data_IF_444650063344
#
_entry.id   IF_444650063344
#
_cell.length_a   1.000
_cell.length_b   1.000
_cell.length_c   1.000
_cell.angle_alpha   90.00
_cell.angle_beta   90.00
_cell.angle_gamma   90.00
#
_symmetry.space_group_name_H-M   'P 1'
#
loop_
_entity.id
_entity.type
_entity.pdbx_description
1 polymer ?
#
# COMPACT_ATOMS: atom_id res chain seq x y z
N UNK A 1 42.05 -4.57 27.61
CA UNK A 1 42.71 -4.12 26.79
C UNK A 1 42.66 -2.40 27.39
N UNK A 2 43.12 -2.35 28.73
CA UNK A 2 43.44 -1.28 29.46
C UNK A 2 43.79 0.20 29.41
N UNK A 3 42.48 0.86 28.91
CA UNK A 3 42.98 1.91 28.65
C UNK A 3 43.13 2.16 27.15
N UNK A 4 43.24 1.21 26.17
CA UNK A 4 43.20 1.48 24.64
C UNK A 4 42.55 2.21 23.96
N UNK A 5 42.55 3.29 22.81
CA UNK A 5 42.04 3.91 22.13
C UNK A 5 41.50 2.77 21.06
N UNK A 6 40.16 2.66 20.49
CA UNK A 6 39.41 2.10 19.85
C UNK A 6 39.15 3.40 18.44
N UNK A 7 39.47 3.45 17.33
CA UNK A 7 39.68 4.29 16.47
C UNK A 7 38.40 3.96 15.49
N UNK A 8 37.49 5.16 15.81
CA UNK A 8 36.14 4.82 15.47
C UNK A 8 35.74 6.09 14.60
N UNK A 9 34.36 6.04 13.75
CA UNK A 9 33.35 6.94 13.47
C UNK A 9 31.88 6.31 13.15
N UNK A 10 30.99 7.09 13.11
CA UNK A 10 30.07 7.14 12.64
C UNK A 10 29.26 7.87 11.93
N UNK A 11 28.13 7.14 11.20
CA UNK A 11 27.44 7.72 10.18
C UNK A 11 26.35 8.50 11.14
N UNK A 12 25.91 8.60 11.95
CA UNK A 12 25.25 9.57 12.61
C UNK A 12 23.69 9.28 11.57
N UNK A 13 23.22 7.70 11.59
CA UNK A 13 22.11 7.84 11.17
C UNK A 13 20.86 7.34 11.76
N UNK A 14 20.07 7.77 12.14
CA UNK A 14 18.60 6.55 12.80
C UNK A 14 18.52 5.58 12.46
N UNK A 15 17.92 4.76 12.68
CA UNK A 15 17.91 4.32 14.26
C UNK A 15 19.29 3.61 14.90
N UNK A 16 20.15 3.23 13.60
CA UNK A 16 21.60 3.02 14.16
C UNK A 16 22.38 3.03 14.80
N UNK A 17 22.57 4.93 14.64
CA UNK A 17 23.70 5.47 15.64
C UNK A 17 23.20 6.92 15.58
N UNK A 18 22.62 7.35 17.23
CA UNK A 18 22.22 8.42 17.04
C UNK A 18 23.47 9.38 18.39
N UNK A 19 23.50 10.44 17.75
CA UNK A 19 23.97 11.38 18.62
C UNK A 19 23.06 11.68 19.74
N UNK A 20 23.29 11.53 21.31
CA UNK A 20 23.06 12.26 22.09
C UNK A 20 23.92 13.00 22.96
N UNK A 21 23.72 13.40 24.18
CA UNK A 21 24.46 13.93 25.05
C UNK A 21 24.61 13.54 26.66
N UNK A 22 25.51 12.94 27.50
CA UNK A 22 25.44 12.94 28.66
C UNK A 22 24.78 14.24 29.67
N UNK A 23 23.65 13.96 30.17
CA UNK A 23 22.93 15.08 30.92
C UNK A 23 23.64 15.09 32.18
N UNK A 24 24.67 14.37 32.47
CA UNK A 24 25.32 15.02 33.85
C UNK A 24 27.04 15.35 33.36
N UNK A 25 27.75 14.51 32.31
CA UNK A 25 29.14 15.25 31.47
C UNK A 25 28.99 16.28 30.51
N UNK A 26 27.89 16.36 30.58
CA UNK A 26 27.81 17.31 28.61
C UNK A 26 28.64 16.26 27.75
N UNK A 27 29.42 15.30 28.20
CA UNK A 27 30.26 14.59 27.09
C UNK A 27 29.41 13.55 26.00
N UNK A 28 29.72 13.94 24.58
CA UNK A 28 28.75 13.43 23.48
C UNK A 28 29.43 12.05 23.21
N UNK A 29 28.05 11.36 23.45
CA UNK A 29 27.82 10.01 23.34
C UNK A 29 26.92 9.46 22.28
N UNK A 30 26.53 8.58 22.19
CA UNK A 30 25.71 7.34 20.70
C UNK A 30 25.26 6.32 21.24
N UNK A 31 23.90 6.57 20.77
CA UNK A 31 22.59 5.44 20.92
C UNK A 31 22.26 4.66 19.89
N UNK A 32 21.53 3.67 20.00
CA UNK A 32 21.37 3.01 18.75
C UNK A 32 21.49 1.16 19.06
N UNK A 33 20.98 0.93 17.96
CA UNK A 33 21.38 -0.65 18.14
C UNK A 33 22.96 -0.79 17.84
N UNK A 34 23.61 0.03 16.76
CA UNK A 34 25.23 -0.27 16.31
C UNK A 34 25.86 0.55 17.40
N UNK A 35 25.47 1.53 17.83
CA UNK A 35 26.34 2.25 18.77
C UNK A 35 26.27 1.67 20.27
N UNK A 36 25.32 1.18 20.87
CA UNK A 36 25.09 0.13 21.80
C UNK A 36 26.03 -0.98 21.73
N UNK A 37 26.13 -1.67 20.83
CA UNK A 37 27.12 -3.31 20.72
C UNK A 37 28.36 -2.65 21.32
N UNK A 38 28.89 -1.43 20.52
CA UNK A 38 30.37 -0.78 20.46
C UNK A 38 30.38 -0.45 21.65
N UNK A 39 29.76 0.45 22.14
CA UNK A 39 30.07 0.53 23.76
C UNK A 39 29.72 -0.13 24.70
N UNK A 40 29.04 -1.67 24.80
CA UNK A 40 29.22 -1.90 25.81
C UNK A 40 30.49 -3.36 25.29
N UNK A 41 30.72 -3.22 24.04
CA UNK A 41 32.20 -3.89 23.86
C UNK A 41 33.29 -3.10 24.57
N UNK A 42 33.42 -1.94 24.21
CA UNK A 42 34.28 -1.03 25.00
C UNK A 42 34.27 -0.66 26.56
N UNK A 43 32.98 -1.06 27.13
CA UNK A 43 33.07 -1.38 28.56
C UNK A 43 33.57 -2.54 28.82
N UNK A 44 33.16 -4.09 28.31
CA UNK A 44 33.61 -5.05 28.45
C UNK A 44 34.92 -5.18 28.58
N UNK A 45 36.15 -4.82 27.67
CA UNK A 45 37.36 -5.08 27.52
C UNK A 45 37.88 -3.70 28.14
N UNK A 46 37.45 -2.84 28.87
CA UNK A 46 37.93 -1.34 29.42
C UNK A 46 38.80 -0.70 28.55
N UNK A 47 38.30 -0.38 27.40
CA UNK A 47 39.08 0.43 26.68
C UNK A 47 38.28 1.94 26.36
N UNK A 48 39.21 2.49 25.81
CA UNK A 48 38.62 3.94 25.27
C UNK A 48 38.20 4.15 23.61
N UNK A 49 37.18 4.92 24.08
CA UNK A 49 36.59 5.36 22.47
C UNK A 49 37.29 6.13 22.08
N UNK A 50 38.15 6.51 20.62
CA UNK A 50 38.48 7.61 19.63
C UNK A 50 37.56 8.20 18.58
N UNK A 51 36.73 9.07 18.59
CA UNK A 51 36.26 9.46 17.69
C UNK A 51 36.74 9.89 16.81
N UNK A 52 37.01 9.58 15.72
CA UNK A 52 37.79 10.38 14.62
C UNK A 52 36.72 11.42 14.20
N UNK A 53 36.57 12.63 14.47
CA UNK A 53 35.82 13.56 13.79
C UNK A 53 36.48 14.48 12.88
N UNK A 54 38.01 14.42 12.60
CA UNK A 54 39.06 14.81 11.57
C UNK A 54 38.68 14.16 10.24
N UNK A 55 37.87 12.56 10.38
CA UNK A 55 37.60 12.14 8.91
C UNK A 55 36.60 12.64 8.54
N UNK A 56 35.32 13.64 9.35
CA UNK A 56 34.18 13.76 8.24
C UNK A 56 34.47 14.69 7.50
N UNK A 57 34.19 14.88 6.38
CA UNK A 57 33.84 15.74 5.20
C UNK A 57 33.16 17.03 5.83
N UNK A 58 33.57 17.94 5.06
CA UNK A 58 33.46 19.44 5.48
C UNK A 58 31.79 19.48 5.61
N UNK A 59 31.31 19.69 6.63
CA UNK A 59 30.06 19.78 7.15
C UNK A 59 29.49 18.44 8.23
N UNK A 60 30.42 17.93 8.34
CA UNK A 60 29.65 16.92 9.66
C UNK A 60 28.87 15.66 8.70
N UNK A 61 28.99 15.54 7.56
CA UNK A 61 28.12 14.54 6.67
C UNK A 61 28.86 13.82 6.26
N UNK A 62 28.42 12.45 7.00
CA UNK A 62 29.38 10.54 6.63
C UNK A 62 28.65 10.38 5.89
N UNK A 63 28.90 9.41 4.82
CA UNK A 63 28.58 8.51 3.99
C UNK A 63 29.41 6.61 4.63
N UNK A 64 28.11 5.91 4.91
CA UNK A 64 28.59 4.20 5.20
C UNK A 64 29.84 3.92 4.52
N UNK A 65 29.68 4.02 3.35
CA UNK A 65 30.73 3.83 2.27
C UNK A 65 31.66 4.07 2.33
N UNK A 66 31.91 5.83 2.63
CA UNK A 66 33.64 5.99 3.35
C UNK A 66 33.87 5.36 4.84
N UNK A 67 33.27 5.21 5.62
CA UNK A 67 33.45 4.26 6.78
C UNK A 67 34.18 2.90 6.32
N UNK A 68 33.41 2.19 5.38
CA UNK A 68 33.68 0.79 4.94
C UNK A 68 35.43 1.14 4.42
N UNK A 69 35.75 2.22 3.84
CA UNK A 69 36.46 2.56 2.99
C UNK A 69 37.66 2.72 4.25
N UNK A 70 37.43 3.31 4.90
CA UNK A 70 38.75 4.04 5.91
C UNK A 70 39.14 3.06 7.02
N UNK A 71 38.10 1.58 7.27
CA UNK A 71 38.45 0.96 7.46
C UNK A 71 39.48 0.11 7.24
N UNK A 72 39.55 -0.53 6.28
CA UNK A 72 39.91 -1.00 5.01
C UNK A 72 41.16 -0.43 4.66
N UNK A 73 41.38 0.63 5.14
CA UNK A 73 42.47 1.67 4.63
C UNK A 73 43.57 1.61 5.83
N UNK A 74 42.83 0.85 7.19
CA UNK A 74 43.62 1.21 8.74
C UNK A 74 43.37 2.61 9.30
N UNK A 75 42.62 3.49 8.77
CA UNK A 75 42.52 4.89 9.22
C UNK A 75 41.53 4.66 10.68
N UNK A 76 40.74 3.67 10.25
CA UNK A 76 39.73 3.15 11.50
C UNK A 76 39.84 1.72 12.14
N UNK A 77 39.81 1.69 13.39
CA UNK A 77 39.61 -0.02 14.15
C UNK A 77 38.37 -0.47 13.85
N UNK A 78 37.28 -0.26 14.10
CA UNK A 78 35.92 -0.44 14.01
C UNK A 78 35.48 0.65 13.54
N UNK A 79 34.28 0.35 12.33
CA UNK A 79 33.31 1.68 12.16
C UNK A 79 31.78 1.40 12.73
N UNK A 80 31.66 2.28 13.30
CA UNK A 80 29.95 2.56 14.24
C UNK A 80 29.14 2.59 12.87
N UNK A 81 28.87 1.57 12.43
CA UNK A 81 28.07 2.01 11.26
C UNK A 81 28.15 0.17 10.72
N UNK A 82 26.83 -0.12 9.39
CA UNK A 82 26.45 -1.64 9.34
C UNK A 82 26.52 -1.41 7.96
N UNK A 83 27.29 -2.36 7.04
CA UNK A 83 27.43 -2.10 5.58
C UNK A 83 26.89 -3.59 5.35
N UNK A 84 26.52 -3.66 3.62
CA UNK A 84 25.74 -4.87 3.24
C UNK A 84 27.65 -5.67 2.82
N UNK A 85 27.17 -6.99 2.62
CA UNK A 85 28.54 -7.50 1.70
C UNK A 85 28.38 -8.25 0.75
N UNK A 86 27.33 -6.91 0.13
CA UNK A 86 27.71 -7.75 -2.06
C UNK A 86 28.34 -7.22 -2.76
N UNK A 87 29.05 -6.25 -2.37
CA UNK A 87 30.82 -5.79 -3.12
C UNK A 87 31.71 -6.82 -3.23
N UNK A 88 31.74 -7.43 -2.03
CA UNK A 88 33.23 -8.04 -1.30
C UNK A 88 33.62 -9.87 -1.77
N UNK A 89 34.63 -9.39 -2.43
CA UNK A 89 35.57 -10.72 -2.71
C UNK A 89 36.31 -11.17 -1.59
N UNK A 90 36.34 -10.05 -0.74
CA UNK A 90 37.45 -10.65 0.60
C UNK A 90 36.38 -10.08 1.76
N UNK A 91 36.51 -10.91 2.90
CA UNK A 91 35.57 -10.49 4.47
C UNK A 91 36.95 -10.47 5.48
N UNK A 92 37.73 -10.09 5.22
CA UNK A 92 38.95 -9.49 6.22
C UNK A 92 38.38 -8.73 6.50
N UNK A 93 38.09 -7.72 6.11
CA UNK A 93 37.32 -5.99 6.49
C UNK A 93 36.05 -6.13 7.40
N UNK A 94 35.34 -7.26 7.41
CA UNK A 94 34.44 -7.27 7.83
C UNK A 94 33.91 -8.03 9.11
N UNK A 95 33.28 -8.07 10.09
CA UNK A 95 33.14 -9.24 11.33
C UNK A 95 32.03 -10.12 10.65
N UNK A 96 31.94 -10.98 11.72
CA UNK A 96 31.00 -11.86 11.48
C UNK A 96 29.16 -11.39 11.54
N UNK A 97 28.12 -11.83 10.32
CA UNK A 97 27.29 -11.63 10.18
C UNK A 97 26.79 -10.60 11.69
N UNK A 98 26.64 -9.22 11.83
CA UNK A 98 25.45 -8.51 12.66
C UNK A 98 23.97 -9.09 12.98
N UNK A 99 23.68 -8.64 11.46
CA UNK A 99 22.05 -8.72 11.49
C UNK A 99 21.45 -9.36 10.07
N UNK A 100 20.43 -9.72 9.95
CA UNK A 100 19.88 -10.01 8.72
C UNK A 100 18.76 -9.58 8.37
N UNK A 101 18.49 -8.55 7.56
CA UNK A 101 17.19 -8.03 7.11
C UNK A 101 16.50 -7.96 5.20
N UNK A 102 15.40 -7.73 4.78
CA UNK A 102 15.29 -7.96 3.92
C UNK A 102 15.12 -5.92 3.93
N UNK A 103 15.53 -5.95 1.98
CA UNK A 103 16.06 -4.53 1.57
C UNK A 103 15.01 -3.88 0.72
N UNK A 104 13.88 -3.95 0.76
CA UNK A 104 12.58 -3.79 -0.45
C UNK A 104 12.09 -1.94 -0.17
N UNK A 105 10.98 -1.86 -1.06
CA UNK A 105 10.17 -0.68 -1.51
C UNK A 105 9.62 -0.08 -0.42
N UNK A 106 9.65 0.59 0.40
CA UNK A 106 8.37 1.30 0.76
C UNK A 106 7.75 2.01 -0.50
N UNK A 107 6.64 1.56 -0.48
CA UNK A 107 5.60 2.63 -1.12
C UNK A 107 4.28 3.25 -1.15
N UNK A 108 3.86 4.15 -1.66
CA UNK A 108 2.80 5.08 -1.35
C UNK A 108 1.71 4.05 -1.28
N UNK A 109 0.95 4.33 -0.21
CA UNK A 109 -0.09 3.62 -0.38
C UNK A 109 -1.44 3.76 -1.06
N UNK A 110 -1.88 3.10 -2.64
CA UNK A 110 -2.66 3.62 -3.42
C UNK A 110 -3.95 4.23 -2.46
N UNK A 111 -4.26 5.47 -3.60
CA UNK A 111 -5.58 6.20 -3.32
C UNK A 111 -6.73 5.42 -3.53
N UNK A 112 -7.51 5.97 -1.97
CA UNK A 112 -9.02 5.23 -1.81
C UNK A 112 -9.65 5.21 -3.32
N UNK A 113 -10.92 4.65 -3.40
CA UNK A 113 -11.65 4.31 -4.99
C UNK A 113 -12.27 5.78 -4.60
N UNK A 114 -12.66 6.79 -5.62
CA UNK A 114 -13.05 8.04 -5.16
C UNK A 114 -15.10 7.19 -5.07
N UNK A 115 -15.76 8.32 -4.71
CA UNK A 115 -17.02 7.81 -4.35
C UNK A 115 -17.61 7.73 -5.90
N UNK A 116 -17.93 8.54 -6.76
CA UNK A 116 -18.38 8.60 -7.55
C UNK A 116 -18.59 6.51 -8.39
N UNK A 117 -17.06 6.12 -8.28
CA UNK A 117 -17.17 4.69 -8.65
C UNK A 117 -17.55 3.39 -7.48
N UNK A 118 -17.95 3.88 -6.70
CA UNK A 118 -18.00 2.90 -5.37
C UNK A 118 -19.44 2.22 -5.97
N UNK A 119 -20.33 3.20 -6.55
CA UNK A 119 -21.47 2.59 -6.85
C UNK A 119 -21.31 1.42 -8.03
N UNK A 120 -20.57 1.64 -8.78
CA UNK A 120 -20.64 0.48 -9.69
C UNK A 120 -19.67 -0.57 -9.33
N UNK A 121 -18.64 -0.49 -8.20
CA UNK A 121 -17.23 -1.36 -7.86
C UNK A 121 -18.13 -2.64 -7.32
N UNK A 122 -19.22 -2.22 -5.99
CA UNK A 122 -20.48 -2.90 -5.68
C UNK A 122 -20.88 -4.06 -6.17
N UNK A 123 -21.09 -3.88 -7.68
CA UNK A 123 -21.60 -4.83 -8.66
C UNK A 123 -21.28 -5.51 -9.56
N UNK A 124 -20.55 -6.92 -9.08
CA UNK A 124 -19.93 -7.68 -9.59
C UNK A 124 -20.61 -8.27 -11.11
N UNK A 125 -20.10 -8.20 -11.81
CA UNK A 125 -20.79 -8.66 -12.84
C UNK A 125 -21.19 -10.32 -13.19
N UNK A 126 -20.28 -10.66 -12.35
CA UNK A 126 -20.73 -12.49 -11.72
C UNK A 126 -21.83 -12.42 -11.02
N UNK A 127 -21.97 -11.16 -10.47
CA UNK A 127 -23.42 -11.40 -9.43
C UNK A 127 -24.44 -10.77 -10.12
N UNK A 128 -24.38 -9.88 -11.14
CA UNK A 128 -25.47 -9.09 -11.85
C UNK A 128 -25.96 -10.36 -12.73
N UNK A 129 -24.78 -11.46 -13.01
CA UNK A 129 -25.22 -12.58 -13.96
C UNK A 129 -26.33 -13.41 -13.76
N UNK A 130 -25.36 -13.68 -12.13
CA UNK A 130 -26.45 -14.43 -11.45
C UNK A 130 -27.72 -13.85 -10.96
N UNK A 131 -27.83 -12.90 -10.53
CA UNK A 131 -29.37 -12.09 -10.47
C UNK A 131 -30.31 -12.15 -11.84
N UNK A 132 -29.90 -12.21 -12.81
CA UNK A 132 -30.34 -11.94 -13.96
C UNK A 132 -30.41 -13.70 -14.50
N UNK A 133 -30.00 -14.58 -14.45
CA UNK A 133 -30.58 -15.70 -14.20
C UNK A 133 -31.99 -15.82 -13.66
N UNK A 134 -31.43 -15.97 -11.96
CA UNK A 134 -32.66 -16.03 -11.29
C UNK A 134 -33.71 -15.36 -11.79
N UNK A 135 -33.62 -14.32 -12.05
CA UNK A 135 -34.32 -13.34 -12.43
C UNK A 135 -35.79 -13.93 -13.50
N UNK A 136 -34.59 -14.78 -14.94
CA UNK A 136 -35.18 -15.47 -15.67
C UNK A 136 -35.73 -16.40 -15.74
N UNK A 137 -35.35 -17.33 -14.32
CA UNK A 137 -35.92 -18.39 -13.76
C UNK A 137 -37.09 -17.87 -13.19
N UNK A 138 -37.23 -17.24 -12.26
CA UNK A 138 -38.79 -16.72 -11.80
C UNK A 138 -39.75 -16.26 -12.76
N UNK A 139 -39.40 -15.45 -13.43
CA UNK A 139 -40.20 -15.23 -14.51
C UNK A 139 -41.04 -16.23 -15.59
N UNK A 140 -39.84 -17.27 -16.19
CA UNK A 140 -40.63 -18.76 -16.28
C UNK A 140 -41.29 -19.52 -16.07
N UNK A 141 -41.26 -19.74 -14.43
CA UNK A 141 -41.58 -20.22 -13.75
C UNK A 141 -42.90 -19.74 -13.22
N UNK A 142 -43.19 -18.40 -13.25
CA UNK A 142 -44.71 -17.26 -12.79
C UNK A 142 -45.62 -17.49 -14.35
N UNK A 143 -44.88 -17.37 -15.57
CA UNK A 143 -45.72 -17.20 -16.92
C UNK A 143 -46.38 -18.90 -16.76
N UNK A 144 -45.64 -20.01 -16.78
CA UNK A 144 -45.87 -21.44 -16.48
C UNK A 144 -47.48 -21.60 -15.74
N UNK A 145 -47.23 -21.01 -14.29
CA UNK A 145 -48.24 -21.30 -13.55
C UNK A 145 -49.03 -20.44 -14.10
N UNK A 146 -49.39 -19.29 -14.71
CA UNK A 146 -49.93 -18.30 -14.71
C UNK A 146 -50.89 -18.89 -16.39
N UNK A 147 -50.28 -19.96 -16.94
CA UNK A 147 -50.91 -20.48 -18.11
C UNK A 147 -50.73 -19.55 -19.01
N UNK A 148 -49.97 -18.56 -18.98
CA UNK A 148 -49.37 -17.58 -20.00
C UNK A 148 -48.58 -18.51 -20.91
N UNK A 149 -48.71 -17.77 -22.76
CA UNK A 149 -47.75 -17.87 -24.14
C UNK A 149 -46.48 -17.59 -23.64
N UNK A 150 -45.74 -18.60 -23.42
CA UNK A 150 -44.58 -18.29 -23.34
C UNK A 150 -43.38 -17.54 -25.10
N UNK A 151 -42.91 -16.19 -24.63
CA UNK A 151 -42.49 -15.19 -25.77
C UNK A 151 -41.13 -14.63 -24.79
N UNK A 152 -40.35 -14.17 -25.59
CA UNK A 152 -38.91 -13.73 -24.59
C UNK A 152 -39.17 -12.63 -24.51
N UNK A 153 -40.05 -11.88 -24.91
CA UNK A 153 -40.97 -10.34 -24.31
C UNK A 153 -41.66 -10.55 -23.18
N UNK A 154 -42.09 -11.90 -23.05
CA UNK A 154 -42.94 -11.72 -21.62
C UNK A 154 -42.17 -12.39 -20.48
N UNK A 155 -41.25 -13.15 -20.89
CA UNK A 155 -39.65 -13.36 -19.95
C UNK A 155 -39.37 -12.20 -19.60
N UNK A 156 -38.67 -11.41 -20.82
CA UNK A 156 -37.76 -9.96 -20.04
C UNK A 156 -38.36 -9.31 -19.78
N UNK A 157 -39.49 -8.47 -19.98
CA UNK A 157 -41.19 -7.60 -19.54
C UNK A 157 -41.99 -8.09 -18.72
N UNK A 158 -41.53 -9.05 -17.58
CA UNK A 158 -42.56 -9.62 -16.60
C UNK A 158 -42.66 -8.82 -15.23
N UNK A 159 -43.36 -7.72 -15.46
CA UNK A 159 -43.67 -6.52 -14.11
C UNK A 159 -43.51 -7.37 -12.90
N UNK A 160 -44.59 -8.01 -12.84
CA UNK A 160 -44.19 -8.59 -11.31
C UNK A 160 -43.52 -9.33 -11.03
N UNK A 161 -42.17 -10.15 -11.90
CA UNK A 161 -40.99 -9.99 -11.07
C UNK A 161 -40.22 -9.20 -10.69
N UNK A 162 -40.68 -8.38 -11.83
CA UNK A 162 -39.50 -6.87 -11.65
C UNK A 162 -39.60 -5.97 -10.61
N UNK A 163 -40.64 -5.83 -10.72
CA UNK A 163 -40.96 -5.29 -9.13
C UNK A 163 -40.82 -5.93 -7.86
N UNK A 164 -40.99 -7.31 -7.49
CA UNK A 164 -40.38 -8.06 -6.96
C UNK A 164 -39.11 -7.99 -6.72
N UNK A 165 -38.31 -8.25 -7.45
CA UNK A 165 -36.59 -7.89 -7.83
C UNK A 165 -36.44 -6.79 -6.96
N UNK A 166 -36.98 -5.59 -7.43
CA UNK A 166 -36.50 -4.19 -7.07
C UNK A 166 -37.17 -4.17 -5.57
N UNK A 167 -37.88 -4.71 -4.78
CA UNK A 167 -38.64 -4.79 -3.74
C UNK A 167 -39.68 -3.74 -3.82
N UNK A 168 -40.21 -3.48 -4.70
CA UNK A 168 -41.32 -2.49 -4.98
C UNK A 168 -42.97 -3.23 -4.44
N UNK A 169 -43.76 -2.71 -4.00
CA UNK A 169 -45.35 -3.41 -4.22
C UNK A 169 -45.78 -3.19 -5.94
N UNK A 170 -46.50 -4.56 -6.22
CA UNK A 170 -47.74 -5.20 -6.79
C UNK A 170 -48.62 -5.37 -6.78
N UNK A 171 -49.01 -5.52 -7.52
CA UNK A 171 -50.77 -6.07 -7.46
C UNK A 171 -50.88 -7.52 -7.37
N UNK A 172 -51.25 -7.84 -6.01
CA UNK A 172 -51.63 -9.30 -5.91
C UNK A 172 -53.14 -9.91 -5.82
N UNK A 173 -53.29 -11.14 -7.06
CA UNK A 173 -54.46 -11.48 -7.31
C UNK A 173 -55.47 -12.04 -5.90
N UNK A 174 -56.37 -11.95 -5.65
CA UNK A 174 -57.23 -12.33 -4.63
C UNK A 174 -57.28 -13.97 -4.48
N UNK A 175 -57.68 -14.38 -5.42
CA UNK A 175 -57.50 -15.89 -5.84
C UNK A 175 -56.30 -16.56 -6.41
N UNK A 176 -55.29 -16.96 -5.48
CA UNK A 176 -53.67 -17.49 -5.68
C UNK A 176 -53.57 -18.79 -5.34
N UNK A 177 -53.16 -19.77 -6.30
CA UNK A 177 -52.69 -21.09 -6.00
C UNK A 177 -51.54 -21.10 -4.66
N UNK A 178 -51.23 -21.95 -4.00
CA UNK A 178 -50.57 -21.96 -2.92
C UNK A 178 -48.95 -22.10 -3.49
N UNK A 179 -49.15 -22.49 -4.77
CA UNK A 179 -47.45 -22.73 -5.44
C UNK A 179 -47.02 -20.96 -5.75
N UNK A 180 -47.88 -20.17 -6.07
CA UNK A 180 -47.71 -18.64 -6.40
C UNK A 180 -47.02 -17.72 -5.32
N UNK A 181 -48.88 -18.41 -3.74
CA UNK A 181 -47.77 -17.92 -2.94
C UNK A 181 -46.57 -18.03 -2.14
N UNK A 182 -46.30 -19.30 -2.46
CA UNK A 182 -44.84 -19.90 -2.26
C UNK A 182 -43.32 -19.18 -3.11
N UNK A 183 -43.94 -19.12 -4.09
CA UNK A 183 -42.96 -18.22 -5.00
C UNK A 183 -43.36 -16.76 -4.70
N UNK A 184 -44.29 -16.03 -5.01
CA UNK A 184 -43.71 -14.98 -4.36
C UNK A 184 -42.84 -14.28 -2.52
N UNK A 185 -43.46 -15.63 -2.06
CA UNK A 185 -42.69 -15.35 -0.38
C UNK A 185 -40.80 -15.45 -1.07
N UNK A 186 -40.38 -16.80 -1.72
CA UNK A 186 -38.98 -16.91 -2.24
C UNK A 186 -38.76 -15.86 -2.91
N UNK A 187 -39.47 -14.72 -3.94
CA UNK A 187 -39.01 -13.79 -4.51
C UNK A 187 -38.93 -12.85 -3.64
N UNK A 188 -39.65 -12.59 -2.35
CA UNK A 188 -39.45 -11.60 -1.56
C UNK A 188 -38.40 -11.62 -1.07
N UNK A 189 -38.14 -12.86 0.21
CA UNK A 189 -36.82 -13.10 0.60
C UNK A 189 -35.78 -12.83 -0.28
N UNK A 190 -35.28 -13.40 -1.60
CA UNK A 190 -34.33 -13.08 -2.53
C UNK A 190 -33.85 -11.65 -2.56
N UNK A 191 -34.84 -11.03 -2.74
CA UNK A 191 -35.18 -9.52 -2.92
C UNK A 191 -34.53 -8.77 -2.29
N UNK A 192 -35.28 -9.08 -0.45
CA UNK A 192 -34.60 -8.74 0.52
C UNK A 192 -33.29 -8.95 0.93
N UNK A 193 -33.06 -9.86 0.97
CA UNK A 193 -31.56 -10.09 0.97
C UNK A 193 -30.68 -9.44 0.23
N UNK A 194 -30.94 -9.44 -1.18
CA UNK A 194 -29.90 -8.56 -2.10
C UNK A 194 -30.16 -7.52 -1.84
N UNK A 195 -31.09 -6.94 -1.71
CA UNK A 195 -31.27 -5.01 -1.17
C UNK A 195 -30.39 -5.27 -0.01
N UNK A 196 -30.34 -5.98 1.05
CA UNK A 196 -29.92 -5.65 2.39
C UNK A 196 -28.16 -6.15 2.20
N UNK A 197 -27.82 -6.50 1.28
CA UNK A 197 -26.22 -6.83 0.71
C UNK A 197 -25.89 -5.83 0.29
N UNK A 198 -26.70 -5.28 -0.75
CA UNK A 198 -26.10 -4.07 -1.41
C UNK A 198 -25.96 -2.93 -0.30
N UNK A 199 -26.95 -2.93 0.37
CA UNK A 199 -27.47 -1.39 0.93
C UNK A 199 -25.90 -1.81 2.20
N UNK A 200 -25.79 -2.43 2.55
CA UNK A 200 -24.74 -2.99 3.76
C UNK A 200 -22.97 -2.37 3.00
N UNK A 201 -22.91 -3.37 2.03
CA UNK A 201 -21.73 -2.78 0.98
C UNK A 201 -21.39 -1.49 0.78
N UNK A 202 -22.79 -1.17 0.54
CA UNK A 202 -22.61 0.57 -0.07
C UNK A 202 -22.09 1.80 1.27
N UNK A 203 -22.63 1.20 2.28
CA UNK A 203 -22.52 1.79 3.69
C UNK A 203 -21.51 1.86 4.05
N UNK A 204 -21.28 1.12 4.21
CA UNK A 204 -19.34 0.21 4.64
C UNK A 204 -18.18 0.68 3.13
N UNK A 205 -18.76 0.70 1.86
CA UNK A 205 -17.90 1.91 1.13
C UNK A 205 -17.75 3.05 1.61
N UNK A 206 -18.87 3.30 1.60
CA UNK A 206 -19.63 5.37 1.83
C UNK A 206 -18.46 5.75 2.98
N UNK A 207 -18.77 4.52 4.26
CA UNK A 207 -17.85 5.22 5.24
C UNK A 207 -16.15 5.16 5.15
N UNK A 208 -15.66 4.13 4.84
CA UNK A 208 -14.09 4.14 4.47
C UNK A 208 -14.35 2.88 2.85
N UNK A 209 -13.68 3.72 1.87
CA UNK A 209 -13.64 3.22 0.44
C UNK A 209 -12.58 2.36 0.54
N UNK A 210 -12.76 1.49 -0.04
CA UNK A 210 -11.66 0.20 0.02
C UNK A 210 -10.50 1.04 -0.73
N UNK A 211 -9.45 0.95 -0.88
CA UNK A 211 -8.10 1.26 -1.45
C UNK A 211 -8.25 0.30 -2.99
N UNK A 212 -7.58 1.19 -4.15
CA UNK A 212 -7.11 0.59 -5.08
C UNK A 212 -5.98 -0.36 -4.69
N UNK A 213 -6.21 -1.47 -5.92
CA UNK A 213 -5.39 -2.61 -5.68
C UNK A 213 -3.36 -1.96 -5.44
N UNK A 214 -3.30 -2.77 -4.46
CA UNK A 214 -1.54 -2.41 -4.13
C UNK A 214 -1.01 -3.26 -4.70
N UNK A 215 0.48 -2.56 -4.94
CA UNK A 215 1.45 -2.91 -5.82
C UNK A 215 1.83 -3.95 -5.60
N UNK A 216 2.11 -5.16 -6.42
CA UNK A 216 2.47 -6.20 -6.18
C UNK A 216 3.87 -6.88 -6.64
N UNK A 217 4.26 -6.20 -7.89
CA UNK A 217 5.38 -6.40 -8.82
C UNK A 217 6.19 -5.53 -9.22
N UNK A 218 7.43 -5.51 -9.72
CA UNK A 218 7.74 -4.46 -10.67
C UNK A 218 7.38 -4.05 -11.72
N UNK A 219 6.87 -4.62 -12.31
CA UNK A 219 6.15 -4.63 -14.04
C UNK A 219 4.73 -3.56 -13.78
N UNK A 220 4.02 -3.45 -12.45
CA UNK A 220 2.89 -2.72 -12.12
C UNK A 220 3.41 -1.48 -11.82
N UNK A 221 4.97 -1.32 -10.76
CA UNK A 221 5.69 -0.37 -10.60
C UNK A 221 5.96 0.35 -12.12
N UNK A 222 6.74 -0.16 -13.05
CA UNK A 222 6.80 0.51 -14.37
C UNK A 222 5.45 1.06 -15.23
N UNK A 223 4.43 0.39 -14.48
CA UNK A 223 3.07 1.29 -15.31
C UNK A 223 3.25 2.34 -14.02
N UNK A 224 3.13 2.17 -13.14
CA UNK A 224 2.43 3.25 -11.94
C UNK A 224 2.88 4.96 -12.34
N UNK A 225 2.00 5.88 -11.65
CA UNK A 225 2.64 7.13 -11.70
C UNK A 225 4.03 7.10 -11.12
N UNK A 226 4.51 6.45 -9.94
CA UNK A 226 5.33 6.87 -9.23
C UNK A 226 6.92 6.61 -9.79
N UNK A 227 7.68 7.61 -9.64
CA UNK A 227 9.15 7.64 -9.44
C UNK A 227 9.66 6.58 -8.57
N UNK A 228 10.82 5.91 -9.00
CA UNK A 228 11.75 5.33 -7.87
C UNK A 228 13.13 6.44 -7.44
N UNK A 229 13.39 6.35 -6.22
CA UNK A 229 14.09 7.64 -5.87
C UNK A 229 15.44 6.45 -5.32
N UNK A 230 16.65 6.90 -5.73
CA UNK A 230 17.68 5.64 -5.16
C UNK A 230 18.71 6.85 -5.00
N UNK A 231 19.40 6.26 -4.10
CA UNK A 231 21.30 7.38 -3.93
C UNK A 231 22.35 6.43 -4.96
N UNK A 232 23.06 7.11 -5.63
CA UNK A 232 23.91 6.78 -6.69
C UNK A 232 24.87 5.76 -5.79
N UNK A 233 25.64 5.77 -4.62
CA UNK A 233 25.99 4.01 -4.05
C UNK A 233 25.26 3.42 -4.09
N UNK A 234 23.86 3.34 -3.72
CA UNK A 234 23.38 2.18 -3.86
C UNK A 234 22.85 1.48 -5.27
N UNK A 235 22.85 2.55 -6.55
CA UNK A 235 22.83 2.18 -7.72
C UNK A 235 23.86 1.58 -8.38
N UNK A 236 25.25 2.05 -7.95
CA UNK A 236 26.53 1.31 -8.10
C UNK A 236 26.65 -0.24 -7.44
N UNK A 237 25.99 -0.62 -6.64
CA UNK A 237 25.81 -1.41 -6.30
C UNK A 237 25.47 -2.95 -7.01
N UNK A 238 23.95 -1.91 -7.39
CA UNK A 238 23.02 -3.00 -8.39
C UNK A 238 23.78 -2.57 -9.92
N UNK A 239 24.32 -2.36 -10.40
CA UNK A 239 24.94 -2.39 -11.38
C UNK A 239 25.59 -3.35 -11.41
N UNK A 240 26.59 -3.87 -10.03
CA UNK A 240 27.43 -4.69 -9.86
C UNK A 240 27.11 -5.84 -9.79
N UNK A 241 25.94 -6.30 -9.17
CA UNK A 241 24.91 -7.92 -9.85
C UNK A 241 24.64 -7.93 -11.26
N UNK A 242 25.11 -7.25 -12.48
CA UNK A 242 24.83 -7.68 -13.52
C UNK A 242 22.95 -6.86 -13.71
N UNK A 243 22.30 -5.54 -13.14
CA UNK A 243 21.37 -5.27 -13.53
C UNK A 243 20.03 -6.23 -13.20
N UNK A 244 20.19 -7.21 -12.54
CA UNK A 244 19.18 -8.35 -12.47
C UNK A 244 18.37 -7.68 -11.21
N UNK A 245 18.46 -6.82 -10.22
CA UNK A 245 17.43 -6.37 -9.54
C UNK A 245 16.71 -5.24 -9.69
N UNK A 246 16.80 -4.93 -10.78
CA UNK A 246 15.55 -3.91 -10.85
C UNK A 246 14.97 -4.42 -12.62
N UNK A 247 14.42 -5.66 -12.79
CA UNK A 247 14.27 -6.39 -13.78
C UNK A 247 12.52 -5.61 -14.53
N UNK A 248 12.99 -4.93 -15.51
CA UNK A 248 11.70 -3.99 -16.24
C UNK A 248 11.41 -2.84 -16.12
N UNK A 249 12.25 -1.94 -15.06
CA UNK A 249 11.88 -0.79 -14.85
C UNK A 249 13.17 0.04 -15.49
N UNK A 250 12.08 0.88 -16.79
CA UNK A 250 13.12 1.78 -17.40
C UNK A 250 14.29 3.21 -16.66
N UNK A 251 15.07 3.02 -16.71
CA UNK A 251 16.10 3.86 -16.50
C UNK A 251 15.50 5.83 -16.26
N UNK A 252 14.42 5.95 -17.01
CA UNK A 252 13.36 7.20 -16.72
C UNK A 252 12.62 7.20 -15.40
N UNK A 253 12.27 5.86 -15.13
CA UNK A 253 11.39 5.38 -13.75
C UNK A 253 12.38 5.67 -12.62
N UNK A 254 14.01 5.97 -12.73
CA UNK A 254 14.76 6.03 -11.50
C UNK A 254 15.64 7.88 -11.16
N UNK A 255 15.43 8.17 -10.84
CA UNK A 255 15.91 9.09 -10.43
C UNK A 255 16.91 8.95 -9.04
N UNK A 256 18.47 9.57 -9.42
CA UNK A 256 19.47 9.32 -8.69
C UNK A 256 19.65 10.23 -8.07
N UNK A 257 19.45 10.02 -7.14
CA UNK A 257 20.05 11.54 -6.18
C UNK A 257 21.30 11.04 -5.50
N UNK A 258 22.19 12.54 -5.47
CA UNK A 258 24.03 12.24 -5.81
C UNK A 258 24.34 12.20 -3.96
N UNK A 259 23.32 13.24 -3.65
CA UNK A 259 24.11 13.71 -2.14
C UNK A 259 22.88 12.59 -1.04
N UNK A 260 23.73 11.70 -0.53
CA UNK A 260 23.03 10.71 0.50
C UNK A 260 21.96 11.50 1.19
N UNK A 261 22.49 12.86 2.26
CA UNK A 261 21.79 13.93 3.01
C UNK A 261 20.47 14.14 2.35
N UNK A 262 20.53 14.42 1.53
CA UNK A 262 19.18 15.11 0.43
C UNK A 262 18.32 13.73 0.34
N UNK A 263 18.99 12.67 -0.17
CA UNK A 263 17.94 11.22 -0.52
C UNK A 263 17.49 10.97 0.64
N UNK A 264 18.31 11.00 2.26
CA UNK A 264 17.18 10.91 3.28
C UNK A 264 16.72 11.31 3.94
N UNK A 265 16.85 12.96 3.44
CA UNK A 265 16.17 14.48 3.87
C UNK A 265 14.29 13.80 2.98
N UNK A 266 14.57 13.40 2.04
CA UNK A 266 13.60 13.21 1.02
C UNK A 266 12.43 12.04 1.24
N UNK A 267 13.17 10.63 1.73
CA UNK A 267 12.81 9.14 1.91
C UNK A 267 12.02 10.02 3.59
N UNK A 268 12.38 10.97 4.06
CA UNK A 268 12.21 11.03 6.01
C UNK A 268 10.73 12.07 5.73
N UNK A 269 10.80 12.33 4.57
CA UNK A 269 9.84 13.81 4.22
C UNK A 269 8.36 12.85 3.78
N UNK A 270 8.66 11.71 3.53
CA UNK A 270 7.50 10.79 3.28
C UNK A 270 6.19 11.42 2.05
N UNK A 271 7.42 11.58 1.03
CA UNK A 271 7.22 12.16 -0.65
C UNK A 271 6.19 11.34 -1.16
N UNK A 272 5.33 11.53 -1.34
CA UNK A 272 4.34 10.64 -1.93
C UNK A 272 4.23 10.08 -3.49
N UNK A 273 5.00 11.07 -4.02
CA UNK A 273 5.75 11.11 -5.73
C UNK A 273 6.55 9.85 -6.07
N UNK A 274 7.51 9.47 -4.61
CA UNK A 274 8.54 8.31 -5.11
C UNK A 274 8.35 7.47 -4.49
N UNK A 275 9.09 6.30 -4.66
CA UNK A 275 9.37 4.85 -4.09
C UNK A 275 10.09 5.07 -3.62
N UNK A 276 10.67 4.62 -2.27
CA UNK A 276 12.17 4.55 -1.31
C UNK A 276 12.47 3.11 -1.35
N UNK A 277 13.69 2.54 -1.28
CA UNK A 277 14.21 1.23 -0.72
C UNK A 277 14.50 1.75 0.35
N UNK A 278 14.08 1.04 1.49
CA UNK A 278 14.38 0.62 2.42
C UNK A 278 14.78 -0.66 3.21
N UNK A 279 15.48 -0.50 4.62
CA UNK A 279 15.68 -2.15 5.40
C UNK A 279 14.46 -2.58 5.83
N UNK A 280 14.08 -3.94 6.39
CA UNK A 280 12.96 -4.16 7.17
C UNK A 280 13.23 -3.42 8.66
N UNK A 281 14.83 -2.84 9.09
CA UNK A 281 14.87 -2.70 10.03
C UNK A 281 14.28 -0.95 10.33
N UNK A 282 14.67 -0.44 9.30
CA UNK A 282 14.27 0.73 8.94
C UNK A 282 12.90 1.34 8.73
N UNK A 283 12.28 0.54 7.77
CA UNK A 283 10.91 0.41 7.94
C UNK A 283 10.53 0.13 9.28
N UNK A 284 10.69 -0.51 10.45
CA UNK A 284 9.96 -0.43 11.54
C UNK A 284 9.65 0.63 12.64
N UNK A 285 10.33 1.69 12.12
CA UNK A 285 10.74 2.83 12.80
C UNK A 285 10.08 3.84 11.93
N UNK A 286 9.81 3.96 10.37
CA UNK A 286 8.65 4.54 10.05
C UNK A 286 7.29 4.13 9.96
N UNK A 287 7.05 2.79 10.35
CA UNK A 287 5.70 2.72 10.94
C UNK A 287 5.47 2.88 11.74
N UNK A 288 6.10 2.67 12.82
CA UNK A 288 5.60 3.17 13.98
C UNK A 288 5.29 4.99 14.11
N UNK A 289 6.16 5.66 13.42
CA UNK A 289 5.88 7.20 12.92
C UNK A 289 4.88 7.24 12.04
N UNK A 290 4.36 6.27 11.21
CA UNK A 290 3.18 6.37 10.74
C UNK A 290 1.72 6.16 11.26
N UNK A 291 2.35 5.33 12.57
CA UNK A 291 0.62 5.01 13.93
C UNK A 291 -0.02 6.48 14.22
N UNK A 292 1.64 7.36 14.42
CA UNK A 292 1.14 9.08 15.20
C UNK A 292 0.16 9.66 13.92
N UNK A 293 0.16 9.23 12.66
CA UNK A 293 -0.29 9.96 11.64
C UNK A 293 -1.62 9.60 11.76
N UNK A 294 -2.75 11.04 10.83
CA UNK A 294 -4.41 10.14 10.70
C UNK A 294 -4.60 9.29 10.03
N UNK A 295 -3.84 8.91 8.67
CA UNK A 295 -4.06 7.82 7.91
C UNK A 295 -1.96 7.79 7.48
N UNK A 296 -2.10 6.53 7.59
CA UNK A 296 -1.18 5.96 7.13
C UNK A 296 -0.65 6.42 5.70
N UNK A 297 0.62 6.73 5.20
CA UNK A 297 0.97 7.26 3.60
C UNK A 297 1.34 6.29 3.10
N UNK A 298 3.00 5.46 3.60
CA UNK A 298 3.50 4.56 2.83
C UNK A 298 2.80 3.03 3.45
N UNK A 299 3.22 2.21 2.71
CA UNK A 299 3.52 0.71 3.10
C UNK A 299 4.76 0.03 2.43
N UNK A 300 5.24 -0.92 3.53
CA UNK A 300 6.00 -1.69 2.49
C UNK A 300 5.96 -3.08 1.88
N UNK A 301 6.89 -3.27 0.79
CA UNK A 301 6.17 -4.60 -0.31
C UNK A 301 6.90 -5.11 -0.07
N UNK A 302 7.04 -6.30 0.71
CA UNK A 302 7.65 -7.81 0.68
C UNK A 302 8.06 -8.60 -0.84
N UNK A 303 7.30 -8.27 -1.74
CA UNK A 303 7.48 -8.73 -2.90
C UNK A 303 8.17 -7.72 -4.20
N UNK A 304 8.04 -6.38 -3.91
CA UNK A 304 9.19 -5.70 -4.32
C UNK A 304 10.46 -5.30 -3.54
N UNK A 305 11.04 -6.26 -3.77
CA UNK A 305 12.59 -6.05 -3.30
C UNK A 305 13.55 -6.28 -3.98
N UNK A 306 14.83 -4.90 -3.74
CA UNK A 306 15.82 -5.19 -3.58
C UNK A 306 16.65 -6.81 -3.16
N UNK A 307 16.47 -6.95 -2.21
CA UNK A 307 17.48 -8.06 -2.15
C UNK A 307 16.35 -8.63 -0.55
N UNK A 308 15.71 -9.88 -0.18
CA UNK A 308 15.16 -10.46 0.33
C UNK A 308 16.03 -10.87 1.69
N UNK A 309 17.51 -11.01 1.40
CA UNK A 309 18.44 -11.75 2.96
C UNK A 309 19.70 -10.78 2.34
N UNK A 310 19.37 -9.49 3.20
CA UNK A 310 20.47 -8.89 3.41
C UNK A 310 21.64 -8.82 4.35
N UNK A 311 23.00 -9.55 4.38
CA UNK A 311 23.20 -9.44 5.75
C UNK A 311 24.04 -8.46 5.95
N UNK A 312 23.84 -7.66 7.30
CA UNK A 312 24.47 -6.73 7.50
C UNK A 312 25.67 -7.16 8.91
N UNK A 313 27.04 -6.29 8.37
CA UNK A 313 28.37 -6.50 9.02
C UNK A 313 28.77 -5.13 9.41
N UNK A 314 29.89 -5.28 10.66
CA UNK A 314 30.48 -4.28 10.95
C UNK A 314 31.76 -3.89 10.21
N UNK A 315 32.12 -2.98 9.48
CA UNK A 315 33.28 -2.88 8.37
C UNK A 315 34.58 -2.89 9.81
N UNK A 316 35.46 -3.21 9.60
CA UNK A 316 36.30 -3.49 10.33
C UNK A 316 37.90 -3.27 9.48
N UNK A 317 39.02 -3.37 10.00
CA UNK A 317 40.36 -3.11 9.75
C UNK A 317 40.79 -4.66 9.99
N UNK A 318 41.40 -4.65 8.11
CA UNK A 318 41.72 -6.23 7.92
C UNK A 318 42.54 -7.23 8.68
N UNK A 319 43.53 -6.49 9.84
CA UNK A 319 44.16 -7.14 10.65
C UNK A 319 43.70 -6.42 12.07
N UNK A 320 42.75 -6.54 12.61
CA UNK A 320 42.00 -6.01 13.67
C UNK A 320 42.53 -7.12 14.73
N UNK A 321 43.65 -7.01 16.30
CA UNK A 321 44.06 -7.61 16.59
C UNK A 321 43.37 -8.28 17.69
N UNK A 322 41.90 -7.96 18.02
CA UNK A 322 40.89 -8.38 18.84
C UNK A 322 39.85 -8.90 18.21
N UNK A 323 39.67 -9.28 17.05
CA UNK A 323 38.66 -9.23 15.87
C UNK A 323 37.64 -10.45 16.64
N UNK A 324 38.32 -11.36 17.07
CA UNK A 324 37.74 -12.85 17.97
C UNK A 324 37.07 -12.55 18.68
N UNK A 325 37.21 -11.49 19.80
CA UNK A 325 37.35 -11.13 21.15
C UNK A 325 35.91 -10.07 20.48
N UNK A 326 35.40 -9.19 19.55
CA UNK A 326 34.58 -8.50 18.95
C UNK A 326 33.58 -9.27 18.87
N UNK A 327 34.09 -10.06 17.64
CA UNK A 327 33.01 -11.30 17.07
C UNK A 327 32.12 -12.00 17.92
N UNK A 328 33.01 -12.76 19.15
CA UNK A 328 32.38 -13.27 20.29
C UNK A 328 31.52 -12.71 20.85
N UNK A 329 31.90 -11.43 21.41
CA UNK A 329 30.94 -10.09 21.94
C UNK A 329 29.53 -9.91 20.91
N UNK A 330 29.66 -10.24 19.51
CA UNK A 330 28.24 -9.56 19.03
C UNK A 330 27.86 -10.53 19.22
N UNK A 331 28.33 -12.47 19.04
CA UNK A 331 27.49 -13.56 19.00
C UNK A 331 26.93 -13.29 20.19
N UNK A 332 27.12 -13.39 21.59
CA UNK A 332 26.91 -13.05 22.59
C UNK A 332 25.62 -12.21 23.11
N UNK A 333 25.58 -10.94 22.79
CA UNK A 333 24.47 -9.90 22.85
C UNK A 333 23.37 -10.38 21.85
N UNK A 334 23.71 -11.03 20.85
CA UNK A 334 22.42 -11.69 19.94
C UNK A 334 22.07 -12.98 20.57
N UNK A 335 22.98 -13.53 21.30
CA UNK A 335 21.98 -14.51 22.05
C UNK A 335 21.19 -13.91 23.27
N UNK A 336 21.70 -13.09 23.87
CA UNK A 336 20.60 -12.55 25.13
C UNK A 336 20.04 -11.37 24.61
N UNK A 337 19.51 -11.46 23.34
CA UNK A 337 18.35 -10.98 22.38
C UNK A 337 18.69 -8.75 22.72
N UNK A 338 19.61 -8.73 22.85
CA UNK A 338 19.91 -7.13 23.21
C UNK A 338 19.51 -6.62 21.82
N UNK A 339 20.25 -7.32 20.76
CA UNK A 339 19.92 -6.71 19.12
C UNK A 339 18.35 -6.30 19.19
N UNK A 340 17.75 -7.06 19.24
CA UNK A 340 15.96 -7.35 19.08
C UNK A 340 15.56 -6.09 19.89
N UNK A 341 16.25 -5.86 21.37
CA UNK A 341 15.41 -4.84 22.66
C UNK A 341 16.05 -3.93 22.06
N UNK A 342 17.44 -3.50 21.39
CA UNK A 342 17.34 -2.01 20.87
C UNK A 342 16.47 -1.76 19.53
N UNK A 343 16.90 -2.75 18.25
CA UNK A 343 15.69 -2.37 17.44
C UNK A 343 14.52 -1.92 17.85
N UNK A 344 13.39 -2.74 18.93
CA UNK A 344 12.63 -2.87 19.66
C UNK A 344 12.07 -1.16 20.24
N UNK A 345 13.28 -0.59 20.64
CA UNK A 345 13.25 0.71 21.67
C UNK A 345 13.57 1.89 20.66
N UNK A 346 14.23 1.09 19.22
CA UNK A 346 14.56 2.55 18.50
C UNK A 346 13.71 3.82 18.50
N UNK A 347 12.72 3.25 17.82
CA UNK A 347 11.21 4.65 18.05
C UNK A 347 11.34 5.53 19.12
N UNK A 348 12.01 4.92 20.11
CA UNK A 348 11.05 5.88 21.46
C UNK A 348 12.82 5.93 22.28
N UNK A 349 13.71 6.13 21.72
CA UNK A 349 15.32 7.08 21.36
C UNK A 349 15.19 7.63 20.34
N UNK A 350 14.66 7.76 19.34
CA UNK A 350 14.49 8.40 18.50
C UNK A 350 13.39 9.63 18.96
N UNK A 351 12.13 9.52 19.37
CA UNK A 351 11.54 10.37 19.75
C UNK A 351 11.85 10.88 20.90
N UNK A 352 12.59 10.72 21.95
CA UNK A 352 13.47 11.53 22.83
C UNK A 352 14.61 12.22 22.62
N UNK A 353 15.14 11.76 21.32
CA UNK A 353 15.95 12.89 20.88
C UNK A 353 15.71 14.03 19.88
N UNK A 354 13.90 13.97 19.74
CA UNK A 354 13.36 14.80 18.85
C UNK A 354 14.09 14.72 17.67
N UNK A 355 14.81 13.71 17.26
CA UNK A 355 14.78 13.49 15.42
C UNK A 355 13.43 12.96 14.60
N UNK A 356 12.37 13.00 14.74
CA UNK A 356 11.10 12.98 14.53
C UNK A 356 10.08 13.89 14.75
N UNK A 357 9.93 14.65 13.19
CA UNK A 357 9.41 15.50 13.69
C UNK A 357 8.10 15.29 14.22
N UNK A 358 7.05 16.07 15.11
CA UNK A 358 5.65 15.72 15.44
C UNK A 358 4.82 16.31 14.70
N UNK A 359 5.00 16.82 13.46
CA UNK A 359 3.78 17.11 12.46
C UNK A 359 2.96 16.40 12.06
N UNK A 360 1.56 16.05 12.02
CA UNK A 360 0.80 15.43 11.61
C UNK A 360 0.99 15.91 9.94
N UNK A 361 1.62 15.35 8.95
CA UNK A 361 1.72 15.47 7.89
C UNK A 361 0.53 14.79 6.94
N UNK A 362 -0.59 14.26 7.85
CA UNK A 362 -2.15 14.07 6.89
C UNK A 362 -2.69 15.41 6.92
N UNK A 363 -3.42 16.15 6.01
CA UNK A 363 -4.37 16.67 6.51
C UNK A 363 -5.61 16.21 6.76
N UNK A 364 -6.32 16.40 7.70
CA UNK A 364 -7.34 15.67 8.14
C UNK A 364 -8.19 15.81 7.10
N UNK A 365 -9.00 14.27 6.95
CA UNK A 365 -9.80 14.11 5.34
C UNK A 365 -11.22 15.23 5.90
N UNK A 366 -11.11 16.39 4.73
CA UNK A 366 -12.07 16.68 4.63
C UNK A 366 -13.27 16.29 4.42
N UNK A 367 -12.90 15.42 3.67
CA UNK A 367 -14.32 15.06 3.07
C UNK A 367 -15.17 13.76 3.50
N UNK A 368 -15.96 14.26 4.55
CA UNK A 368 -16.99 13.44 5.14
C UNK A 368 -18.40 13.31 4.81
N UNK A 369 -18.55 14.73 3.49
CA UNK A 369 -19.76 14.89 2.82
C UNK A 369 -19.33 14.36 1.28
N UNK A 370 -21.08 13.72 0.64
CA UNK A 370 -20.66 13.24 -0.35
C UNK A 370 -21.39 14.24 -1.51
N UNK A 371 -20.69 14.75 -2.48
CA UNK A 371 -21.04 15.90 -3.17
C UNK A 371 -22.19 15.56 -4.36
N UNK A 372 -22.79 16.56 -4.82
CA UNK A 372 -23.63 16.13 -6.13
C UNK A 372 -22.72 15.35 -6.97
N UNK A 373 -21.88 15.71 -7.36
CA UNK A 373 -20.71 15.22 -8.57
C UNK A 373 -20.34 14.04 -8.29
N UNK A 374 -20.44 13.63 -7.31
CA UNK A 374 -20.17 11.54 -6.67
C UNK A 374 -21.36 11.34 -7.30
N UNK A 375 -23.00 11.61 -7.40
CA UNK A 375 -23.45 11.08 -7.97
C UNK A 375 -24.04 11.16 -9.70
N UNK A 376 -22.97 11.64 -10.15
CA UNK A 376 -22.61 11.46 -11.67
C UNK A 376 -22.83 10.29 -12.70
N UNK A 377 -22.76 9.24 -12.37
CA UNK A 377 -22.77 8.10 -12.72
C UNK A 377 -24.15 7.57 -12.68
N UNK A 378 -24.97 7.64 -11.83
CA UNK A 378 -26.15 7.24 -11.29
C UNK A 378 -26.86 8.01 -12.43
N UNK A 379 -26.92 9.40 -12.14
CA UNK A 379 -27.76 10.64 -12.68
C UNK A 379 -27.94 10.29 -14.14
N UNK A 380 -26.76 9.96 -14.80
CA UNK A 380 -26.38 9.75 -15.86
C UNK A 380 -26.82 8.59 -16.54
N UNK A 381 -27.40 7.32 -16.01
CA UNK A 381 -27.97 6.41 -16.06
C UNK A 381 -29.47 6.51 -15.72
N UNK A 382 -29.67 7.10 -14.79
CA UNK A 382 -30.84 8.23 -15.14
C UNK A 382 -31.17 8.36 -16.44
N UNK A 383 -30.63 9.50 -16.56
CA UNK A 383 -30.90 10.26 -17.50
C UNK A 383 -31.27 9.79 -18.97
N UNK A 384 -29.84 8.85 -19.26
CA UNK A 384 -30.12 7.89 -19.90
C UNK A 384 -31.24 6.90 -20.53
N UNK A 385 -31.58 6.23 -19.26
CA UNK A 385 -32.84 5.32 -19.50
C UNK A 385 -34.39 6.01 -19.40
N UNK A 386 -34.02 7.35 -18.86
CA UNK A 386 -35.22 8.30 -19.14
C UNK A 386 -35.80 9.03 -21.04
N UNK A 387 -33.99 9.12 -21.42
CA UNK A 387 -33.86 9.44 -23.24
C UNK A 387 -34.56 8.10 -23.74
N UNK A 388 -34.53 6.86 -23.57
CA UNK A 388 -34.54 5.44 -23.74
C UNK A 388 -36.31 5.32 -23.58
N UNK A 389 -36.75 5.52 -22.40
CA UNK A 389 -38.45 5.53 -22.29
C UNK A 389 -38.92 6.53 -23.35
N UNK A 390 -38.42 7.26 -23.41
CA UNK A 390 -39.36 8.72 -24.42
C UNK A 390 -38.99 8.55 -25.62
N UNK A 391 -38.20 7.67 -25.72
CA UNK A 391 -38.03 7.34 -27.45
C UNK A 391 -38.90 6.10 -28.08
N UNK A 392 -38.97 5.21 -26.93
CA UNK A 392 -40.26 4.35 -27.27
C UNK A 392 -41.53 4.22 -27.36
N UNK A 393 -41.48 5.38 -26.41
CA UNK A 393 -43.14 6.00 -26.28
C UNK A 393 -43.53 6.69 -27.66
N UNK A 394 -42.92 7.62 -27.96
CA UNK A 394 -42.60 8.21 -29.34
C UNK A 394 -42.99 7.15 -30.64
N UNK A 395 -42.01 6.53 -30.35
CA UNK A 395 -41.90 5.36 -31.35
C UNK A 395 -43.80 4.49 -31.64
N UNK A 396 -44.16 4.43 -30.28
CA UNK A 396 -45.21 3.71 -30.04
C UNK A 396 -46.44 4.30 -30.88
N UNK A 397 -46.37 5.70 -30.68
CA UNK A 397 -47.40 6.85 -30.96
C UNK A 397 -47.24 6.92 -32.61
N UNK A 398 -45.91 6.83 -33.00
CA UNK A 398 -45.98 7.35 -34.47
C UNK A 398 -46.63 5.78 -34.92
N UNK A 399 -46.03 4.22 -34.44
CA UNK A 399 -46.56 2.92 -34.79
C UNK A 399 -47.61 2.94 -34.97
N UNK A 400 -48.63 3.48 -33.51
CA UNK A 400 -50.37 3.74 -33.32
C UNK A 400 -51.07 4.83 -34.97
N UNK A 401 -49.87 5.44 -34.47
CA UNK A 401 -50.82 6.45 -36.05
C UNK A 401 -50.77 5.98 -37.39
N UNK A 402 -49.71 5.07 -37.52
CA UNK A 402 -49.78 4.40 -38.84
C UNK A 402 -51.41 3.55 -38.64
N UNK A 403 -51.15 2.87 -37.45
CA UNK A 403 -52.57 2.09 -37.33
C UNK A 403 -53.95 2.86 -37.46
N UNK A 404 -53.74 4.45 -36.89
CA UNK A 404 -54.65 5.09 -36.75
C UNK A 404 -55.55 5.65 -38.13
N UNK A 405 -54.32 5.84 -38.79
CA UNK A 405 -55.04 5.94 -40.17
C UNK A 405 -55.37 4.89 -41.07
N UNK A 406 -55.43 3.55 -40.60
CA UNK A 406 -55.51 2.32 -41.45
C UNK A 406 -57.32 2.56 -40.42
N UNK A 407 -57.15 2.50 -39.13
CA UNK A 407 -58.46 2.64 -38.52
C UNK A 407 -59.29 3.87 -39.15
N UNK A 408 -59.02 4.76 -39.18
CA UNK A 408 -60.08 6.40 -40.21
C UNK A 408 -59.95 5.43 -41.41
N UNK A 409 -59.33 5.13 -42.60
CA UNK A 409 -59.84 4.68 -43.39
C UNK A 409 -60.88 3.60 -43.58
N UNK A 410 -60.61 2.20 -42.41
CA UNK A 410 -61.98 1.47 -42.19
C UNK A 410 -63.23 1.68 -41.90
N UNK A 411 -63.20 3.22 -40.93
CA UNK A 411 -64.56 3.69 -40.39
C UNK A 411 -64.90 4.72 -41.65
N UNK A 412 -63.90 5.36 -42.31
CA UNK A 412 -64.61 6.03 -43.77
C UNK A 412 -65.13 4.77 -44.65
N UNK A 413 -64.78 3.18 -44.60
CA UNK A 413 -65.67 2.72 -45.45
C UNK A 413 -67.15 1.89 -45.02
N UNK A 414 -67.09 1.99 -43.30
CA UNK A 414 -68.62 1.55 -42.99
C UNK A 414 -69.55 2.80 -43.11
N UNK A 415 -69.39 4.06 -43.27
CA UNK A 415 -69.98 4.93 -43.70
C UNK A 415 -70.15 5.89 -44.95
N UNK A 416 -69.82 4.56 -45.95
CA UNK A 416 -70.35 4.76 -47.49
C UNK A 416 -70.82 3.65 -48.13
N UNK A 417 -71.54 2.83 -46.98
CA UNK A 417 -72.19 1.84 -47.76
C UNK A 417 -73.91 1.44 -47.07
#
# INVERSE_FOLDING_TARGET
MQGAPIRTITDNLAPRSMATEDPITGEKKWIGFVANLLNNFIEKVNATLAMQSQLAEVEGKIFFVNISKWTANDLLDIGMSVDTMWEMRNFDTFTYPYLMCSYCFMVPLPDKIPYNEVYGVIIDPGVLTLLFLIFCTFSTLLIYIQKRSLSLTSVLMNDMCLRGFLCQPFPFPLQCSRKLKLMCLLLCFASLMTTTMYGAYLKAFLYSPPPQPMMRTFSDLERSRYKIAMNWAEMDMLRFENNRILPHVSNERVEIIKDYHEFVKLRESFNSNYVFPVTSVRWGTYDEQQKLLFNPVFYYSENICLSSDNILSFPIRRHLPYRNLFEEHILRQKEFGLLNHWIDHSFLDMLRLELTPHTDMSEPSVELAIEVDDLYWILGLYALSLGICCCCFALEILGSSSRWNRFKLYISKIFTN
#
